data_IF_063462876879
#
_entry.id   IF_063462876879
#
_cell.length_a   1.000
_cell.length_b   1.000
_cell.length_c   1.000
_cell.angle_alpha   90.00
_cell.angle_beta   90.00
_cell.angle_gamma   90.00
#
_symmetry.space_group_name_H-M   'P 1'
#
loop_
_entity.id
_entity.type
_entity.pdbx_description
1 polymer ?
#
# COMPACT_ATOMS: atom_id res chain seq x y z
N UNK A 1 -10.79 3.83 5.35
CA UNK A 1 -9.53 3.68 5.82
C UNK A 1 -9.05 3.81 7.16
N UNK A 2 -7.97 2.90 7.57
CA UNK A 2 -7.51 2.94 9.01
C UNK A 2 -5.94 3.06 8.65
N UNK A 3 -5.21 3.38 9.97
CA UNK A 3 -3.94 3.60 9.75
C UNK A 3 -3.65 3.15 11.39
N UNK A 4 -2.59 2.73 11.16
CA UNK A 4 -2.07 1.56 12.28
C UNK A 4 -0.79 2.44 12.71
N UNK A 5 -0.17 3.00 13.96
CA UNK A 5 0.90 3.85 14.25
C UNK A 5 1.66 2.67 15.36
N UNK A 6 2.47 1.56 14.86
CA UNK A 6 3.03 0.62 15.51
C UNK A 6 4.19 1.19 16.23
N UNK A 7 4.33 0.76 17.51
CA UNK A 7 5.66 1.50 18.28
C UNK A 7 6.33 0.42 18.96
N UNK A 8 5.85 -0.93 18.80
CA UNK A 8 6.02 -2.35 19.42
C UNK A 8 7.48 -2.57 19.45
N UNK A 9 8.04 -1.91 18.76
CA UNK A 9 9.67 -2.17 18.82
C UNK A 9 10.38 -0.96 18.69
N UNK A 10 9.68 -0.74 19.51
CA UNK A 10 10.52 0.81 19.80
C UNK A 10 10.44 1.82 18.45
N UNK A 11 11.19 3.21 18.47
CA UNK A 11 11.18 3.90 17.22
C UNK A 11 11.87 3.57 16.31
N UNK A 12 12.60 2.66 16.27
CA UNK A 12 13.54 1.75 15.04
C UNK A 12 12.77 1.10 14.12
N UNK A 13 12.07 0.45 15.27
CA UNK A 13 11.16 -0.74 14.78
C UNK A 13 9.21 -0.23 14.62
N UNK A 14 9.55 1.57 14.24
CA UNK A 14 7.99 2.14 14.12
C UNK A 14 7.73 2.10 12.59
N UNK A 15 6.46 1.52 12.28
CA UNK A 15 5.45 1.40 11.15
C UNK A 15 4.47 2.28 11.40
N UNK A 16 4.24 3.11 10.06
CA UNK A 16 2.48 3.49 10.35
C UNK A 16 1.56 3.32 9.05
N UNK A 17 1.34 2.53 9.03
CA UNK A 17 0.52 1.52 7.73
C UNK A 17 -0.73 2.13 7.58
N UNK A 18 -0.92 2.26 6.15
CA UNK A 18 -2.36 2.40 5.59
C UNK A 18 -3.19 1.07 5.45
N UNK A 19 -3.99 0.60 5.91
CA UNK A 19 -4.72 -0.19 5.42
C UNK A 19 -6.03 0.44 4.52
N UNK A 20 -6.27 0.30 3.57
CA UNK A 20 -7.17 1.01 2.41
C UNK A 20 -8.30 0.23 1.93
N UNK A 21 -9.38 0.83 1.63
CA UNK A 21 -10.73 -0.21 0.94
C UNK A 21 -11.11 -0.94 2.06
N UNK A 22 -10.95 -0.88 2.94
CA UNK A 22 -11.45 -1.62 4.42
C UNK A 22 -12.69 -1.81 4.33
N UNK A 23 -13.57 -2.77 4.61
CA UNK A 23 -14.95 -3.08 4.70
C UNK A 23 -14.40 -3.50 7.05
N UNK A 24 -15.79 -3.40 7.66
CA UNK A 24 -15.56 -3.19 9.12
C UNK A 24 -15.38 -4.51 9.70
N UNK A 25 -15.52 -5.76 8.81
CA UNK A 25 -15.20 -7.32 9.09
C UNK A 25 -13.67 -7.12 9.09
N UNK A 26 -13.47 -6.49 8.00
CA UNK A 26 -11.89 -6.86 7.85
C UNK A 26 -10.93 -5.95 8.75
N UNK A 27 -11.95 -4.66 9.13
CA UNK A 27 -10.93 -4.09 9.96
C UNK A 27 -10.83 -4.77 11.09
N UNK A 28 -11.69 -5.78 11.55
CA UNK A 28 -11.94 -6.38 12.61
C UNK A 28 -10.94 -7.26 12.95
N UNK A 29 -10.80 -8.25 11.58
CA UNK A 29 -9.63 -9.24 11.16
C UNK A 29 -8.23 -8.60 10.92
N UNK A 30 -7.93 -7.41 11.11
CA UNK A 30 -6.72 -6.87 10.54
C UNK A 30 -6.33 -6.73 11.98
N UNK A 31 -7.15 -6.04 13.22
CA UNK A 31 -7.01 -6.06 14.74
C UNK A 31 -6.69 -7.20 15.34
N UNK A 32 -7.44 -8.87 15.01
CA UNK A 32 -6.91 -10.07 15.39
C UNK A 32 -5.77 -10.54 14.77
N UNK A 33 -4.97 -10.07 13.43
CA UNK A 33 -3.93 -10.35 13.37
C UNK A 33 -2.86 -9.46 13.99
N UNK A 34 -3.29 -8.20 14.30
CA UNK A 34 -2.05 -7.53 15.11
C UNK A 34 -1.93 -7.66 16.16
N UNK A 35 -2.98 -8.10 17.20
CA UNK A 35 -3.16 -8.81 18.55
C UNK A 35 -2.64 -10.13 18.64
N UNK A 36 -2.10 -10.86 17.21
CA UNK A 36 -1.63 -11.76 17.70
C UNK A 36 -0.13 -11.55 17.24
N UNK A 37 0.26 -10.74 17.31
CA UNK A 37 1.92 -10.10 16.78
C UNK A 37 1.94 -10.07 15.00
N UNK A 38 1.22 -10.80 14.37
CA UNK A 38 1.52 -10.62 12.90
C UNK A 38 1.05 -9.60 12.69
N UNK A 39 1.77 -9.27 11.17
CA UNK A 39 2.05 -8.07 10.37
C UNK A 39 1.39 -8.26 9.08
N UNK A 40 -0.33 -7.71 8.95
CA UNK A 40 -1.06 -8.16 8.20
C UNK A 40 -0.52 -6.87 6.69
N UNK A 41 -0.45 -7.40 5.80
CA UNK A 41 -0.52 -6.70 4.33
C UNK A 41 -1.21 -5.21 4.49
N UNK A 42 -0.31 -4.38 4.72
CA UNK A 42 -0.75 -2.98 3.95
C UNK A 42 -0.97 -2.32 3.07
N UNK A 43 -1.59 -1.57 2.69
CA UNK A 43 -2.28 -0.64 1.15
C UNK A 43 -3.57 -1.19 0.97
N UNK A 44 -3.99 -1.17 -0.08
CA UNK A 44 -5.21 -1.55 -0.32
C UNK A 44 -5.27 -3.06 -0.62
N UNK A 45 -7.19 -3.59 0.64
CA UNK A 45 -7.62 -4.29 1.15
C UNK A 45 -8.24 -4.69 0.01
N UNK A 46 -8.99 -4.66 -1.33
CA UNK A 46 -9.37 -5.22 -2.37
C UNK A 46 -8.25 -5.73 -2.88
N UNK A 47 -8.66 -7.02 -3.33
CA UNK A 47 -7.74 -7.84 -4.17
C UNK A 47 -7.66 -7.35 -6.05
N UNK A 48 -8.89 -6.85 -6.27
CA UNK A 48 -9.13 -6.93 -7.76
C UNK A 48 -8.80 -5.12 -8.19
N UNK A 49 -7.84 -4.31 -7.52
CA UNK A 49 -7.27 -3.63 -7.72
C UNK A 49 -5.82 -3.36 -7.63
N UNK A 50 -5.05 -2.45 -7.80
CA UNK A 50 -3.68 -2.26 -7.91
C UNK A 50 -3.23 -0.98 -6.88
N UNK A 51 -2.78 -0.85 -5.58
CA UNK A 51 -3.29 0.57 -4.82
C UNK A 51 -3.85 1.16 -5.42
N UNK A 52 -3.75 2.69 -5.77
CA UNK A 52 -4.22 3.52 -6.12
C UNK A 52 -4.94 2.87 -7.25
N UNK A 53 -5.12 1.96 -8.52
CA UNK A 53 -6.01 1.62 -9.39
C UNK A 53 -6.93 1.81 -9.45
N UNK A 54 -7.53 1.75 -10.79
CA UNK A 54 -9.35 1.25 -10.47
C UNK A 54 -9.36 -0.16 -10.51
N UNK A 55 -10.53 -0.54 -10.16
CA UNK A 55 -10.75 -2.02 -9.58
C UNK A 55 -10.96 -2.79 -11.42
N UNK A 56 -10.25 -3.97 -11.46
CA UNK A 56 -10.63 -4.84 -12.47
C UNK A 56 -9.55 -4.04 -13.40
N UNK A 57 -8.17 -3.55 -12.88
CA UNK A 57 -7.07 -3.29 -13.64
C UNK A 57 -7.40 -2.11 -14.01
N UNK A 58 -5.56 -1.56 -14.25
CA UNK A 58 -5.60 -0.14 -14.36
C UNK A 58 -6.09 -0.14 -16.09
N UNK A 59 -6.72 0.93 -16.40
CA UNK A 59 -7.37 1.70 -17.65
C UNK A 59 -5.99 2.29 -18.73
N UNK A 60 -5.16 3.04 -17.90
CA UNK A 60 -4.12 3.58 -18.52
C UNK A 60 -2.07 2.73 -17.61
N UNK A 61 -1.51 3.08 -18.29
CA UNK A 61 -0.02 2.50 -17.72
C UNK A 61 -0.18 0.98 -17.88
N UNK A 62 -0.06 0.74 -19.39
CA UNK A 62 -0.43 -0.92 -20.16
C UNK A 62 0.93 -0.81 -20.53
N UNK A 63 1.61 -0.38 -20.60
CA UNK A 63 3.07 -0.18 -21.40
C UNK A 63 3.93 -0.44 -20.51
N UNK A 64 5.18 -0.78 -21.02
CA UNK A 64 6.23 -0.97 -20.37
C UNK A 64 7.30 0.96 -20.29
N UNK A 65 7.56 1.12 -19.42
CA UNK A 65 8.12 2.47 -19.04
C UNK A 65 9.45 3.00 -19.67
N UNK A 66 9.37 3.95 -20.48
CA UNK A 66 10.24 4.42 -21.17
C UNK A 66 10.60 5.27 -20.96
N UNK A 67 12.01 5.94 -21.29
CA UNK A 67 13.02 7.15 -20.23
C UNK A 67 11.87 8.11 -21.52
N UNK A 68 12.06 9.53 -20.92
CA UNK A 68 10.87 10.81 -21.34
C UNK A 68 12.07 10.84 -23.01
N UNK A 69 11.84 11.25 -24.09
CA UNK A 69 12.78 11.62 -24.97
C UNK A 69 13.28 12.91 -25.04
N UNK A 70 13.46 13.77 -23.85
CA UNK A 70 14.24 14.97 -23.90
C UNK A 70 15.23 15.02 -21.99
N UNK A 71 15.18 13.48 -21.59
CA UNK A 71 16.05 13.78 -20.33
C UNK A 71 17.31 13.43 -20.46
N UNK A 72 18.09 14.03 -21.09
CA UNK A 72 19.71 13.97 -21.52
C UNK A 72 20.13 15.18 -19.54
N UNK A 73 20.50 14.55 -18.95
CA UNK A 73 20.93 15.40 -17.79
C UNK A 73 22.60 15.60 -17.53
N UNK A 74 22.91 15.42 -19.12
CA UNK A 74 24.67 15.48 -18.89
C UNK A 74 25.00 16.79 -20.19
N UNK A 75 23.48 16.86 -20.70
CA UNK A 75 23.96 18.03 -21.79
C UNK A 75 23.92 19.35 -21.52
N UNK A 76 24.32 19.71 -19.86
CA UNK A 76 24.70 21.18 -19.48
C UNK A 76 26.21 20.98 -20.06
#
# INVERSE_FOLDING_TARGET
>A
MITVADYSNGSEGYTYNYYEDVTPERVVEIVEKLKKGEKPPHGTQNPKRIMCGPEGGNTTLLGEPKPPPCRDLDAC
#
